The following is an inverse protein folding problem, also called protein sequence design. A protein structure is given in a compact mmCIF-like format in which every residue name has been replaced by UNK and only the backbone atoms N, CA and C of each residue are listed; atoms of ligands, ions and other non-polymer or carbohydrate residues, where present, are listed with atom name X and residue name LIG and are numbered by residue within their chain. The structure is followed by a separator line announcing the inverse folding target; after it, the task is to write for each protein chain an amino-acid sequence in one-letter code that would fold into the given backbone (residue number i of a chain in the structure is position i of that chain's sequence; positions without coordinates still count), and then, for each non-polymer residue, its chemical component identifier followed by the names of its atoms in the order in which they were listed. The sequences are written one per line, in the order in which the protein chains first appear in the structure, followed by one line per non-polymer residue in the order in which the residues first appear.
data_IF_673958002645
#
_entry.id   IF_673958002645
#
_cell.length_a   1.000
_cell.length_b   1.000
_cell.length_c   1.000
_cell.angle_alpha   90.00
_cell.angle_beta   90.00
_cell.angle_gamma   90.00
#
_symmetry.space_group_name_H-M   'P 1'
#
loop_
_entity.id
_entity.type
_entity.pdbx_description
1 polymer ?
#
# COMPACT_ATOMS: atom_id res chain seq x y z
N UNK A 1 -15.91 2.42 -15.92
CA UNK A 1 -15.32 3.22 -17.49
C UNK A 1 -15.12 4.50 -16.88
N UNK A 2 -16.12 5.68 -16.26
CA UNK A 2 -15.82 7.01 -16.08
C UNK A 2 -14.22 6.87 -15.46
N UNK A 3 -13.96 6.43 -14.06
CA UNK A 3 -12.54 5.95 -13.31
C UNK A 3 -11.55 6.57 -14.77
N UNK A 4 -11.56 5.22 -15.46
CA UNK A 4 -10.63 4.86 -16.07
C UNK A 4 -10.41 6.25 -17.26
N UNK A 5 -11.73 6.66 -17.78
CA UNK A 5 -11.56 7.84 -19.13
C UNK A 5 -11.38 8.93 -18.41
N UNK A 6 -11.86 9.50 -16.96
CA UNK A 6 -10.98 10.57 -16.56
C UNK A 6 -9.87 10.69 -16.12
N UNK A 7 -9.25 9.53 -16.28
CA UNK A 7 -7.58 9.37 -16.30
C UNK A 7 -7.21 10.38 -17.01
N UNK A 8 -7.31 10.00 -18.36
CA UNK A 8 -6.75 11.14 -19.55
C UNK A 8 -6.76 12.88 -19.35
N UNK A 9 -8.25 12.91 -18.53
CA UNK A 9 -7.90 14.74 -18.29
C UNK A 9 -7.57 15.01 -16.98
N UNK A 10 -7.60 13.85 -16.36
CA UNK A 10 -6.53 14.38 -14.93
C UNK A 10 -5.39 14.26 -14.52
N UNK A 11 -4.62 14.36 -15.38
CA UNK A 11 -2.99 13.10 -15.31
C UNK A 11 -2.21 14.65 -14.45
N UNK A 12 -2.48 15.49 -15.19
CA UNK A 12 -1.93 16.54 -14.61
C UNK A 12 -1.96 17.67 -13.66
N UNK A 13 -3.58 17.00 -12.64
CA UNK A 13 -3.95 17.31 -11.36
C UNK A 13 -3.54 17.25 -10.27
N UNK A 14 -2.24 17.80 -9.97
CA UNK A 14 -2.39 16.91 -8.39
C UNK A 14 -2.95 18.01 -7.53
N UNK A 15 -3.84 16.98 -7.48
CA UNK A 15 -4.85 17.39 -6.57
C UNK A 15 -4.99 16.56 -4.93
N UNK A 16 -4.10 16.18 -4.74
CA UNK A 16 -3.29 15.69 -3.40
C UNK A 16 -2.74 16.19 -2.38
N UNK A 17 -2.34 16.50 -1.31
CA UNK A 17 -1.61 17.12 -0.59
C UNK A 17 0.18 16.76 -0.89
N UNK A 18 -0.25 15.51 -1.44
CA UNK A 18 1.50 14.79 -1.40
C UNK A 18 1.84 15.16 -3.01
N UNK A 19 2.93 14.89 -3.84
CA UNK A 19 3.17 15.05 -4.89
C UNK A 19 3.06 13.68 -5.87
N UNK A 20 2.01 12.82 -5.20
CA UNK A 20 1.41 11.80 -5.70
C UNK A 20 0.13 11.95 -6.48
N UNK A 21 0.22 11.59 -7.59
CA UNK A 21 -1.16 11.96 -8.29
C UNK A 21 -2.31 10.89 -7.90
N UNK A 22 -4.25 11.59 -8.20
CA UNK A 22 -4.82 10.91 -7.94
C UNK A 22 -4.69 9.35 -8.66
N UNK A 23 -4.40 9.46 -9.74
CA UNK A 23 -4.16 8.34 -11.09
C UNK A 23 -3.02 8.11 -11.39
N UNK A 24 -2.12 8.00 -10.67
CA UNK A 24 -0.68 7.65 -11.43
C UNK A 24 -0.68 5.89 -11.37
N UNK A 25 -0.13 5.05 -11.63
CA UNK A 25 0.25 4.03 -12.07
C UNK A 25 0.43 3.26 -10.62
N UNK A 26 -0.43 2.73 -9.99
CA UNK A 26 -0.73 1.69 -8.77
C UNK A 26 0.65 1.09 -8.69
N UNK A 27 1.43 0.96 -7.76
CA UNK A 27 2.90 -0.21 -7.92
C UNK A 27 2.20 -1.70 -7.80
N UNK A 28 2.85 -2.15 -8.62
CA UNK A 28 2.57 -3.68 -8.55
C UNK A 28 3.41 -4.47 -7.27
N UNK A 29 4.34 -4.50 -7.00
CA UNK A 29 5.37 -4.53 -5.85
C UNK A 29 5.52 -3.26 -4.19
N UNK A 30 5.76 -3.49 -3.61
CA UNK A 30 6.76 -2.27 -2.72
C UNK A 30 8.33 -2.33 -3.15
N UNK A 31 8.46 -1.11 -3.33
CA UNK A 31 9.95 -1.00 -3.66
C UNK A 31 10.58 -1.11 -2.28
N UNK A 32 10.31 -1.15 -1.00
CA UNK A 32 10.91 -1.63 0.44
C UNK A 32 10.85 -2.81 0.26
N UNK A 33 11.85 -3.10 1.41
CA UNK A 33 12.17 -4.68 1.99
C UNK A 33 11.13 -4.50 3.23
N UNK A 34 10.24 -5.44 2.98
CA UNK A 34 9.13 -5.63 3.83
C UNK A 34 10.05 -6.65 5.55
N UNK A 35 11.06 -7.17 5.24
CA UNK A 35 11.84 -7.79 6.21
C UNK A 35 12.38 -7.02 6.99
N UNK A 36 12.45 -5.86 7.09
CA UNK A 36 12.91 -5.04 7.98
C UNK A 36 11.73 -4.31 9.02
N UNK A 37 10.32 -4.11 8.47
CA UNK A 37 9.68 -4.71 9.37
C UNK A 37 9.50 -5.15 10.65
N UNK A 38 8.94 -5.01 11.57
CA UNK A 38 8.90 -6.10 13.09
C UNK A 38 8.63 -6.98 12.77
N UNK A 39 8.86 -8.36 13.35
CA UNK A 39 8.01 -9.10 13.41
C UNK A 39 7.50 -9.31 14.76
N UNK A 40 5.99 -8.77 14.84
CA UNK A 40 5.50 -8.98 15.93
C UNK A 40 3.80 -9.48 15.55
N UNK A 41 3.51 -9.41 16.55
CA UNK A 41 1.76 -10.65 16.65
C UNK A 41 0.62 -9.62 16.62
N UNK A 42 0.20 -9.36 15.11
CA UNK A 42 -0.70 -8.28 15.02
C UNK A 42 -2.25 -8.32 15.14
N UNK A 43 -2.50 -10.24 15.95
CA UNK A 43 -3.77 -10.98 15.98
C UNK A 43 -4.40 -9.86 16.92
N UNK A 44 -6.01 -9.50 16.78
CA UNK A 44 -6.69 -8.92 17.64
C UNK A 44 -6.42 -7.11 17.72
N UNK A 45 -5.48 -6.65 16.81
CA UNK A 45 -4.81 -5.31 16.69
C UNK A 45 -5.72 -4.61 15.52
N UNK A 46 -6.41 -3.54 16.23
CA UNK A 46 -6.64 -2.29 14.53
C UNK A 46 -5.29 -1.86 14.14
N UNK A 47 -5.29 -1.92 12.38
CA UNK A 47 -4.24 -1.77 11.81
C UNK A 47 -4.74 -0.62 10.71
N UNK A 48 -3.90 0.23 10.74
CA UNK A 48 -4.10 0.96 9.69
C UNK A 48 -2.71 1.31 8.55
N UNK A 49 -2.95 1.21 7.44
CA UNK A 49 -1.92 1.13 6.16
C UNK A 49 -2.48 1.98 5.31
N UNK A 50 -0.83 2.56 4.51
CA UNK A 50 -1.43 2.92 3.06
C UNK A 50 -1.43 1.77 1.85
N UNK A 51 -2.58 2.05 1.25
CA UNK A 51 -2.35 0.91 0.35
C UNK A 51 -1.24 0.77 -0.90
N UNK A 52 -0.80 1.74 -1.78
CA UNK A 52 0.12 1.54 -2.53
C UNK A 52 0.16 0.24 -3.25
N UNK A 53 0.87 -0.65 -3.53
CA UNK A 53 0.88 -2.10 -3.93
C UNK A 53 0.07 -3.12 -3.04
N UNK A 54 -0.42 -2.62 -2.03
CA UNK A 54 -0.89 -3.98 -0.95
C UNK A 54 0.15 -4.42 -0.15
N UNK A 55 1.01 -4.91 -0.20
CA UNK A 55 2.24 -5.55 0.44
C UNK A 55 2.13 -5.11 2.22
N UNK A 56 1.95 -4.22 2.35
CA UNK A 56 1.85 -3.40 3.41
C UNK A 56 0.71 -4.29 4.34
N UNK A 57 -0.29 -4.37 3.48
CA UNK A 57 -1.67 -5.05 4.36
C UNK A 57 -1.56 -6.69 4.49
N UNK A 58 -0.83 -7.00 3.42
CA UNK A 58 -0.70 -8.57 3.19
C UNK A 58 0.70 -8.78 3.93
N UNK A 59 1.72 -8.07 4.29
CA UNK A 59 2.39 -8.19 5.46
C UNK A 59 1.86 -8.27 7.04
N UNK A 60 0.77 -7.06 6.75
CA UNK A 60 0.43 -7.19 8.36
C UNK A 60 -0.41 -8.54 8.74
N UNK A 61 -1.26 -9.25 7.54
CA UNK A 61 -2.27 -10.52 7.63
C UNK A 61 -1.34 -11.46 7.72
N UNK A 62 0.02 -11.21 7.12
CA UNK A 62 1.04 -12.63 7.47
C UNK A 62 1.11 -12.80 9.23
N UNK A 63 1.25 -11.75 9.58
CA UNK A 63 1.69 -11.47 11.15
C UNK A 63 0.35 -11.31 12.23
N UNK A 64 -0.57 -11.91 11.67
CA UNK A 64 -2.36 -12.15 12.32
C UNK A 64 -3.11 -10.85 12.28
N UNK A 65 -2.59 -10.24 11.78
CA UNK A 65 -3.57 -9.02 11.58
C UNK A 65 -5.24 -9.47 10.83
N UNK A 66 -6.07 -9.18 11.28
CA UNK A 66 -7.68 -9.63 10.28
C UNK A 66 -8.30 -8.52 10.42
N UNK A 67 -8.04 -7.17 10.43
CA UNK A 67 -9.13 -6.18 10.52
C UNK A 67 -8.01 -4.86 10.14
N UNK A 68 -8.05 -4.65 8.89
CA UNK A 68 -7.15 -3.94 7.97
C UNK A 68 -7.75 -2.71 7.43
N UNK A 69 -7.43 -1.26 8.07
CA UNK A 69 -8.25 -0.34 6.95
C UNK A 69 -6.75 0.49 6.08
N UNK A 70 -7.22 0.65 4.76
CA UNK A 70 -6.09 0.95 4.15
C UNK A 70 -6.55 2.25 3.32
N UNK A 71 -5.58 3.18 3.21
CA UNK A 71 -5.82 4.33 2.38
C UNK A 71 -5.20 4.68 1.39
N UNK A 72 -5.36 5.45 0.88
CA UNK A 72 -4.56 6.31 -0.60
C UNK A 72 -5.12 7.27 -1.82
N UNK A 73 -4.46 8.04 -1.81
CA UNK A 73 -5.38 9.14 -2.91
C UNK A 73 -4.97 8.98 -3.82
N UNK A 74 -4.29 7.57 -4.36
CA UNK A 74 -4.22 7.21 -5.53
C UNK A 74 -5.24 5.73 -5.95
N UNK A 75 -6.30 6.05 -6.82
CA UNK A 75 -7.96 5.29 -7.01
C UNK A 75 -7.33 3.61 -7.47
N UNK A 76 -6.16 3.90 -8.07
CA UNK A 76 -6.23 2.57 -8.40
C UNK A 76 -4.99 2.00 -7.70
N UNK A 77 -4.98 2.03 -6.56
CA UNK A 77 -4.09 1.39 -5.32
C UNK A 77 -5.20 -0.24 -4.82
N UNK A 78 -6.51 0.55 -4.30
CA UNK A 78 -7.20 -0.49 -3.98
C UNK A 78 -7.44 -1.40 -5.37
N UNK A 79 -7.32 -1.47 -6.57
CA UNK A 79 -7.34 -1.96 -6.99
C UNK A 79 -6.73 -3.19 -7.91
N UNK A 80 -5.43 -2.52 -7.61
CA UNK A 80 -4.23 -3.71 -7.98
C UNK A 80 -4.22 -4.51 -6.41
N UNK A 81 -4.14 -3.90 -5.52
CA UNK A 81 -3.95 -4.53 -4.44
C UNK A 81 -5.24 -5.52 -4.18
N UNK A 82 -6.62 -5.54 -4.46
CA UNK A 82 -7.65 -6.41 -4.45
C UNK A 82 -7.14 -7.38 -5.65
N UNK A 83 -6.85 -7.17 -6.40
CA UNK A 83 -6.63 -8.18 -7.38
C UNK A 83 -5.36 -9.16 -7.24
N UNK A 84 -4.50 -8.81 -6.46
CA UNK A 84 -3.37 -9.68 -5.85
C UNK A 84 -3.96 -10.07 -4.75
N UNK A 85 -4.58 -9.38 -3.77
CA UNK A 85 -5.03 -10.68 -2.99
C UNK A 85 -6.23 -11.41 -3.72
N UNK A 86 -6.74 -11.30 -4.71
CA UNK A 86 -7.50 -12.64 -5.21
C UNK A 86 -6.77 -13.45 -6.08
N UNK A 87 -6.03 -13.21 -6.47
CA UNK A 87 -4.75 -13.74 -6.91
C UNK A 87 -4.18 -15.17 -6.40
N UNK A 88 -3.81 -14.11 -4.88
CA UNK A 88 -3.60 -14.87 -4.27
C UNK A 88 -4.71 -15.78 -2.99
N UNK A 89 -5.39 -16.00 -2.98
CA UNK A 89 -6.94 -16.76 -2.62
C UNK A 89 -7.01 -17.38 -3.67
N UNK A 90 -6.94 -17.41 -4.65
CA UNK A 90 -7.24 -18.29 -5.81
C UNK A 90 -5.75 -19.39 -6.17
N UNK A 91 -4.86 -19.24 -6.83
CA UNK A 91 -3.56 -19.94 -6.64
C UNK A 91 -2.58 -20.52 -5.62
N UNK A 92 -2.01 -21.43 -6.12
CA UNK A 92 -0.91 -21.78 -5.26
C UNK A 92 0.60 -20.68 -5.54
N UNK A 93 1.37 -21.70 -4.67
CA UNK A 93 2.56 -20.32 -5.02
C UNK A 93 3.00 -20.30 -6.35
N UNK A 94 2.95 -21.37 -6.82
CA UNK A 94 4.36 -21.44 -7.63
C UNK A 94 3.12 -20.98 -8.78
N UNK A 95 1.84 -21.53 -8.78
CA UNK A 95 1.47 -20.70 -9.91
C UNK A 95 0.89 -19.29 -9.81
N UNK A 96 0.61 -18.96 -8.49
CA UNK A 96 0.78 -17.27 -8.20
C UNK A 96 1.60 -16.42 -9.14
N UNK A 97 3.28 -17.44 -8.59
CA UNK A 97 4.57 -16.61 -8.95
C UNK A 97 4.82 -16.34 -10.27
N UNK A 98 4.18 -17.58 -11.28
CA UNK A 98 4.40 -17.96 -12.82
C UNK A 98 3.43 -16.87 -13.28
N UNK A 99 2.06 -16.81 -12.79
CA UNK A 99 1.27 -15.58 -12.95
C UNK A 99 1.41 -13.86 -12.95
N UNK A 100 2.20 -13.56 -11.86
CA UNK A 100 2.92 -12.56 -11.56
C UNK A 100 4.12 -11.92 -12.51
N UNK A 101 4.88 -13.17 -12.75
CA UNK A 101 5.81 -12.94 -13.63
C UNK A 101 5.59 -12.98 -15.24
N UNK A 102 4.76 -13.19 -15.32
CA UNK A 102 3.42 -12.73 -16.79
C UNK A 102 3.29 -11.40 -16.81
N UNK A 103 2.44 -10.98 -15.79
CA UNK A 103 2.04 -10.08 -15.64
C UNK A 103 3.03 -8.63 -15.77
N UNK A 104 4.28 -9.05 -14.82
CA UNK A 104 5.55 -8.06 -15.21
C UNK A 104 6.12 -7.66 -16.04
N UNK A 105 6.56 -9.50 -17.24
CA UNK A 105 7.17 -9.12 -18.03
C UNK A 105 6.62 -8.98 -19.61
N UNK A 106 5.15 -9.16 -19.52
CA UNK A 106 4.41 -9.64 -20.95
C UNK A 106 3.44 -7.94 -20.67
N UNK A 107 3.33 -7.47 -19.95
CA UNK A 107 2.17 -6.51 -19.39
C UNK A 107 0.78 -6.71 -19.67
N UNK A 108 0.65 -7.91 -19.31
CA UNK A 108 -1.31 -8.42 -19.73
C UNK A 108 -1.41 -9.24 -18.23
N UNK A 109 -3.33 -9.51 -18.32
CA UNK A 109 -4.12 -10.08 -17.49
C UNK A 109 -4.42 -11.07 -18.01
N UNK A 110 -4.12 -11.70 -19.77
CA UNK A 110 -4.47 -12.37 -20.56
C UNK A 110 -3.29 -13.56 -20.46
N UNK A 111 -3.61 -14.08 -19.41
CA UNK A 111 -2.13 -15.37 -19.80
C UNK A 111 -2.52 -16.78 -20.50
N UNK A 112 -1.66 -16.99 -21.30
CA UNK A 112 -1.37 -17.84 -22.49
C UNK A 112 -2.46 -17.86 -23.56
N UNK A 113 -3.23 -16.64 -23.63
CA UNK A 113 -4.30 -16.76 -24.64
C UNK A 113 -5.68 -17.50 -24.52
N UNK A 114 -5.87 -18.39 -23.45
CA UNK A 114 -6.82 -19.50 -22.82
C UNK A 114 -7.19 -19.15 -21.16
N UNK A 115 -6.37 -17.88 -20.52
CA UNK A 115 -7.03 -17.61 -19.35
C UNK A 115 -7.04 -16.35 -19.34
N UNK A 116 -8.08 -15.47 -18.82
CA UNK A 116 -8.09 -14.17 -18.47
C UNK A 116 -7.71 -14.41 -17.25
N UNK A 117 -7.12 -14.11 -16.27
CA UNK A 117 -6.56 -13.84 -15.29
C UNK A 117 -8.03 -13.18 -14.09
N UNK A 118 -8.60 -12.02 -14.97
CA UNK A 118 -9.58 -11.36 -14.32
C UNK A 118 -10.88 -12.56 -13.90
N UNK A 119 -11.55 -13.42 -14.73
CA UNK A 119 -12.54 -13.84 -15.26
C UNK A 119 -11.77 -15.10 -13.82
N UNK A 120 -10.70 -15.71 -13.97
CA UNK A 120 -10.51 -17.04 -13.02
C UNK A 120 -9.94 -16.53 -11.32
N UNK A 121 -10.51 -15.05 -11.23
CA UNK A 121 -10.42 -14.48 -9.93
C UNK A 121 -11.63 -14.24 -9.33
N UNK A 122 -12.58 -13.83 -10.52
CA UNK A 122 -14.10 -13.09 -9.97
C UNK A 122 -14.51 -13.37 -9.11
N UNK A 123 -14.46 -14.91 -8.74
CA UNK A 123 -14.82 -14.91 -7.05
C UNK A 123 -14.70 -14.59 -5.79
N UNK A 124 -13.46 -13.86 -6.14
CA UNK A 124 -12.40 -13.07 -4.64
C UNK A 124 -12.81 -11.44 -5.15
N UNK A 125 -13.21 -11.09 -5.98
CA UNK A 125 -13.27 -9.81 -6.52
C UNK A 125 -14.78 -9.06 -6.02
N UNK A 126 -14.78 -8.01 -5.48
CA UNK A 126 -15.93 -7.22 -5.40
C UNK A 126 -16.58 -7.53 -6.52
N UNK A 127 -17.97 -7.08 -6.76
CA UNK A 127 -18.38 -6.30 -8.12
C UNK A 127 -17.68 -5.19 -8.55
N UNK A 128 -17.32 -3.96 -8.00
CA UNK A 128 -16.83 -2.62 -8.27
C UNK A 128 -15.41 -3.44 -8.53
N UNK A 129 -14.57 -3.90 -8.30
CA UNK A 129 -13.45 -4.15 -8.19
C UNK A 129 -13.30 -5.47 -9.81
N UNK A 130 -13.93 -6.71 -9.88
CA UNK A 130 -14.22 -7.18 -11.16
C UNK A 130 -15.02 -6.25 -12.12
N UNK A 131 -15.78 -4.95 -12.34
CA UNK A 131 -16.06 -4.37 -13.08
C UNK A 131 -15.04 -3.45 -13.62
N UNK A 132 -14.34 -3.05 -12.70
CA UNK A 132 -13.15 -2.06 -13.02
C UNK A 132 -12.23 -2.91 -14.25
N UNK A 133 -11.65 -3.72 -13.58
CA UNK A 133 -10.90 -4.90 -14.22
C UNK A 133 -11.38 -5.30 -15.88
N UNK A 134 -12.54 -5.62 -15.99
CA UNK A 134 -13.43 -6.32 -16.79
C UNK A 134 -13.27 -4.73 -18.16
N UNK A 135 -13.61 -4.11 -17.57
CA UNK A 135 -13.85 -2.40 -18.23
C UNK A 135 -11.78 -2.21 -18.75
N UNK A 136 -11.53 -2.40 -17.68
CA UNK A 136 -9.60 -2.09 -18.35
C UNK A 136 -9.41 -2.78 -19.22
N UNK A 137 -9.75 -4.17 -19.71
CA UNK A 137 -9.12 -5.42 -20.33
C UNK A 137 -9.52 -4.86 -21.50
N UNK A 138 -10.75 -4.83 -21.70
CA UNK A 138 -12.15 -4.22 -22.81
C UNK A 138 -11.18 -3.19 -23.55
N UNK A 139 -10.46 -1.95 -22.94
CA UNK A 139 -10.50 -0.51 -23.31
C UNK A 139 -8.51 -1.18 -23.69
N UNK A 140 -7.91 -1.51 -22.74
CA UNK A 140 -6.55 -2.17 -23.47
C UNK A 140 -6.56 -2.93 -24.85
N UNK A 141 -7.54 -3.81 -24.78
CA UNK A 141 -7.73 -4.40 -26.23
C UNK A 141 -7.91 -3.42 -27.21
N UNK A 142 -8.90 -2.68 -27.14
CA UNK A 142 -8.80 -1.75 -27.69
C UNK A 142 -7.98 -0.01 -28.31
N UNK A 143 -6.88 -0.46 -27.65
CA UNK A 143 -5.87 0.72 -27.43
C UNK A 143 -6.12 1.42 -26.92
N UNK A 144 -7.30 2.34 -25.82
CA UNK A 144 -7.88 3.17 -25.51
C UNK A 144 -6.97 3.89 -24.14
N UNK A 145 -6.53 2.17 -23.59
CA UNK A 145 -5.44 2.06 -22.09
C UNK A 145 -4.80 1.83 -22.19
N UNK A 146 -3.16 1.87 -21.99
CA UNK A 146 -1.87 1.51 -21.87
C UNK A 146 -1.92 0.41 -20.49
N UNK A 147 -1.32 -0.19 -20.56
CA UNK A 147 -1.17 -1.51 -18.84
C UNK A 147 -0.37 -0.68 -17.99
N UNK A 148 0.41 0.20 -18.63
CA UNK A 148 1.63 0.84 -18.05
C UNK A 148 0.47 3.00 -17.26
N UNK A 149 -0.78 2.64 -17.80
CA UNK A 149 -1.80 3.34 -16.85
C UNK A 149 -2.25 3.59 -15.78
N UNK A 150 -2.28 1.87 -15.18
CA UNK A 150 -2.89 1.66 -14.36
C UNK A 150 -2.03 0.61 -13.03
N UNK A 151 -0.87 0.23 -14.00
CA UNK A 151 -0.31 -0.53 -13.08
C UNK A 151 1.50 -0.56 -13.62
N UNK A 152 2.23 0.02 -12.19
CA UNK A 152 3.72 0.33 -12.34
C UNK A 152 4.90 -1.28 -12.09
N UNK A 153 4.82 -1.84 -12.91
CA UNK A 153 5.53 -3.13 -12.49
C UNK A 153 7.04 -3.01 -11.80
N UNK A 154 7.22 -1.40 -11.49
CA UNK A 154 8.73 -1.56 -10.67
C UNK A 154 8.00 -1.84 -9.26
N UNK A 155 9.32 -2.24 -8.22
CA UNK A 155 9.22 -2.86 -7.45
C UNK A 155 9.65 -4.11 -7.12
N UNK A 156 10.15 -4.87 -5.86
CA UNK A 156 10.46 -6.08 -6.35
C UNK A 156 10.20 -7.26 -5.31
N UNK A 157 9.54 -8.23 -6.39
CA UNK A 157 8.91 -9.43 -5.15
C UNK A 157 9.71 -9.79 -4.52
N UNK A 158 10.97 -10.41 -4.56
CA UNK A 158 11.85 -10.38 -3.25
C UNK A 158 11.96 -9.66 -2.19
N UNK A 159 11.78 -8.65 -2.18
CA UNK A 159 11.57 -7.73 -0.97
C UNK A 159 10.15 -8.53 0.24
N UNK A 160 9.46 -8.87 -0.35
CA UNK A 160 8.24 -8.89 0.12
C UNK A 160 8.47 -10.47 1.46
N UNK A 161 7.55 -10.27 1.94
CA UNK A 161 8.10 -11.86 3.85
C UNK A 161 7.42 -12.80 2.84
N UNK A 162 6.47 -12.99 1.70
CA UNK A 162 5.81 -14.02 1.36
C UNK A 162 6.35 -14.38 0.11
N UNK A 163 7.61 -14.15 -0.39
CA UNK A 163 8.15 -14.53 -1.30
C UNK A 163 8.98 -16.01 -1.39
N UNK A 164 8.36 -16.46 -0.35
CA UNK A 164 8.44 -17.95 0.14
C UNK A 164 7.51 -18.82 0.24
N UNK A 165 7.64 -19.86 -0.06
CA UNK A 165 6.47 -21.13 -0.30
C UNK A 165 5.79 -20.67 1.53
N UNK A 166 6.50 -21.27 1.78
CA UNK A 166 5.72 -20.99 3.64
C UNK A 166 5.09 -20.21 3.90
N UNK A 167 5.60 -18.87 3.92
CA UNK A 167 4.75 -17.30 4.10
C UNK A 167 4.26 -17.29 3.21
N UNK A 168 3.61 -17.65 1.93
CA UNK A 168 2.89 -17.56 0.90
C UNK A 168 1.85 -18.55 1.49
N UNK A 169 1.73 -19.29 2.09
CA UNK A 169 0.77 -20.48 2.23
C UNK A 169 0.22 -20.29 3.69
N UNK A 170 1.09 -19.43 4.43
CA UNK A 170 0.45 -18.58 5.69
C UNK A 170 -0.13 -17.82 5.46
N UNK A 171 0.01 -17.03 4.66
CA UNK A 171 -0.63 -15.69 4.01
C UNK A 171 -1.68 -15.94 3.60
N UNK A 172 -2.24 -16.74 2.97
CA UNK A 172 -3.31 -17.19 1.97
C UNK A 172 -4.09 -17.94 2.69
N UNK A 173 -3.73 -18.49 4.36
CA UNK A 173 -4.23 -18.88 5.30
C UNK A 173 -5.01 -17.82 6.07
N UNK A 174 -4.36 -17.31 6.18
CA UNK A 174 -4.73 -16.04 7.08
C UNK A 174 -5.93 -14.95 6.03
N UNK A 175 -5.46 -14.68 4.87
CA UNK A 175 -6.83 -14.18 4.17
C UNK A 175 -8.11 -14.79 4.25
N UNK A 176 -8.03 -15.80 4.71
CA UNK A 176 -9.68 -16.30 4.91
C UNK A 176 -9.97 -15.54 5.46
N UNK A 177 -9.93 -15.44 6.47
CA UNK A 177 -10.75 -14.50 7.63
C UNK A 177 -10.18 -12.50 8.08
N UNK A 178 -9.38 -12.36 7.12
CA UNK A 178 -8.81 -11.21 7.09
C UNK A 178 -9.98 -9.87 6.30
N UNK A 179 -10.19 -8.99 6.75
CA UNK A 179 -11.08 -8.20 6.18
C UNK A 179 -10.22 -6.81 5.78
N UNK A 180 -10.17 -6.10 5.05
CA UNK A 180 -9.18 -5.13 4.47
C UNK A 180 -10.69 -4.00 3.55
N UNK A 181 -10.86 -3.06 4.66
CA UNK A 181 -11.13 -1.48 4.44
C UNK A 181 -10.97 -0.83 3.41
N UNK A 182 -11.16 -0.64 2.11
CA UNK A 182 -10.71 0.87 1.46
C UNK A 182 -10.83 1.68 1.94
N UNK A 183 -10.02 3.05 1.86
CA UNK A 183 -10.55 4.58 1.84
C UNK A 183 -9.83 5.65 1.03
N UNK A 184 -10.57 6.18 0.30
CA UNK A 184 -10.13 6.98 -0.63
C UNK A 184 -9.55 8.21 0.01
N UNK A 185 -8.44 8.66 0.67
CA UNK A 185 -8.10 9.61 1.44
C UNK A 185 -6.71 9.53 1.75
N UNK A 186 -6.04 11.09 1.10
CA UNK A 186 -5.03 11.47 2.04
C UNK A 186 -4.94 11.78 3.49
N UNK A 187 -3.65 11.20 3.77
CA UNK A 187 -3.13 11.18 4.85
C UNK A 187 -3.27 12.09 5.77
N UNK A 188 -3.44 13.41 5.36
CA UNK A 188 -3.70 14.72 6.35
C UNK A 188 -5.18 14.38 5.95
N UNK A 189 -6.06 13.68 6.08
CA UNK A 189 -7.55 14.10 6.38
C UNK A 189 -7.94 12.79 6.87
N UNK A 190 -7.31 11.49 7.00
CA UNK A 190 -7.28 10.65 7.79
C UNK A 190 -8.18 10.15 8.20
N UNK A 191 -7.89 10.96 9.56
CA UNK A 191 -8.35 10.96 10.80
C UNK A 191 -10.23 11.30 10.67
N UNK A 192 -10.42 12.14 9.49
CA UNK A 192 -11.71 12.66 9.40
C UNK A 192 -12.69 11.38 8.37
N UNK A 193 -12.00 10.77 8.10
CA UNK A 193 -12.48 9.82 7.78
C UNK A 193 -12.38 7.94 8.14
N UNK A 194 -12.34 7.87 8.89
CA UNK A 194 -11.85 6.60 10.07
C UNK A 194 -12.43 6.76 11.20
N UNK A 195 -13.06 5.96 11.43
CA UNK A 195 -14.34 5.93 13.30
C UNK A 195 -13.88 5.28 14.22
N UNK A 196 -12.39 4.72 13.99
CA UNK A 196 -12.14 4.02 15.17
C UNK A 196 -10.33 4.34 15.51
N UNK A 197 -9.92 3.56 16.50
CA UNK A 197 -8.78 3.65 16.81
C UNK A 197 -7.64 2.61 16.62
N UNK A 198 -6.38 3.15 16.41
CA UNK A 198 -5.62 2.36 16.17
C UNK A 198 -4.52 1.37 17.08
N UNK A 199 -4.18 0.53 16.82
CA UNK A 199 -2.89 -0.04 17.55
C UNK A 199 -1.57 -0.05 16.92
N UNK A 200 -1.85 -0.42 15.25
CA UNK A 200 -0.46 -0.26 14.80
C UNK A 200 -0.94 0.65 13.22
N UNK A 201 -0.30 1.57 12.74
CA UNK A 201 -0.03 2.56 11.82
C UNK A 201 0.99 1.92 10.80
N UNK A 202 0.98 1.35 9.41
CA UNK A 202 2.40 1.80 8.61
C UNK A 202 2.06 2.55 7.50
N UNK A 203 2.81 3.40 7.67
CA UNK A 203 3.00 4.71 6.44
C UNK A 203 3.72 4.46 4.87
N UNK A 204 4.53 3.29 5.22
CA UNK A 204 5.91 3.73 4.34
C UNK A 204 6.34 4.80 4.44
N UNK A 205 6.74 5.32 3.30
CA UNK A 205 7.80 6.18 3.27
C UNK A 205 6.54 7.59 2.91
N UNK A 206 5.34 7.64 3.19
CA UNK A 206 4.21 8.80 2.81
C UNK A 206 4.60 9.94 3.35
N UNK A 207 5.34 10.18 4.57
CA UNK A 207 5.99 11.32 5.20
C UNK A 207 7.00 11.92 4.59
N UNK A 208 7.89 10.82 3.81
CA UNK A 208 8.87 11.48 2.99
C UNK A 208 8.17 12.80 1.76
N UNK A 209 7.09 12.24 1.04
CA UNK A 209 6.23 13.24 0.11
C UNK A 209 5.56 14.07 1.01
N UNK A 210 5.33 13.82 2.20
CA UNK A 210 4.66 15.24 2.88
C UNK A 210 5.95 15.85 3.08
N UNK A 211 7.07 15.75 3.21
CA UNK A 211 8.21 16.53 3.42
C UNK A 211 8.64 17.30 1.80
N UNK A 212 8.78 16.21 1.19
CA UNK A 212 9.15 16.70 -0.48
C UNK A 212 8.62 17.86 -0.89
N UNK A 213 7.69 17.89 -1.01
CA UNK A 213 6.42 18.59 -1.12
C UNK A 213 7.36 20.71 -1.49
N UNK A 214 7.82 21.05 -2.09
CA UNK A 214 8.63 22.30 -1.74
C UNK A 214 7.77 23.58 -1.42
N UNK A 215 7.10 23.33 -0.34
CA UNK A 215 6.45 24.48 0.17
C UNK A 215 6.75 24.51 1.36
N UNK A 216 7.29 26.09 1.24
CA UNK A 216 7.48 26.84 2.74
C UNK A 216 7.16 26.56 4.05
N UNK A 217 6.02 25.70 4.08
CA UNK A 217 5.22 24.87 5.01
C UNK A 217 4.91 23.57 5.16
N UNK A 218 6.18 22.88 5.07
CA UNK A 218 6.53 21.21 4.75
C UNK A 218 6.23 20.96 6.52
N UNK A 219 6.97 21.83 7.33
CA UNK A 219 6.61 21.37 8.79
C UNK A 219 5.26 21.40 9.40
N UNK A 220 4.79 22.61 9.05
CA UNK A 220 3.46 22.40 9.69
C UNK A 220 2.74 21.70 8.95
N UNK A 221 3.06 21.35 7.43
CA UNK A 221 1.93 20.11 7.27
C UNK A 221 2.73 18.65 7.72
N UNK A 222 3.81 18.35 8.10
CA UNK A 222 4.06 17.14 8.69
C UNK A 222 3.63 16.73 10.16
N UNK A 223 3.28 18.19 10.53
CA UNK A 223 2.71 18.38 12.34
C UNK A 223 1.04 18.12 12.38
N UNK A 224 0.61 18.39 10.95
CA UNK A 224 -0.61 18.27 10.47
C UNK A 224 -0.94 16.78 10.70
N UNK A 225 -0.06 16.09 9.72
CA UNK A 225 -0.19 14.39 9.64
C UNK A 225 -0.26 14.04 11.00
N UNK A 226 0.91 14.31 11.86
CA UNK A 226 1.21 13.67 12.81
C UNK A 226 -0.01 13.98 14.12
N UNK A 227 -0.39 14.88 14.16
CA UNK A 227 -1.46 15.87 15.29
C UNK A 227 -3.03 14.60 14.88
N UNK A 228 -3.02 14.48 13.69
CA UNK A 228 -4.20 13.97 12.78
C UNK A 228 -4.25 12.53 13.20
N UNK A 229 -3.14 11.91 12.80
CA UNK A 229 -3.02 10.31 14.01
C UNK A 229 -2.89 10.49 14.82
N UNK A 230 -2.34 11.28 15.98
CA UNK A 230 -2.57 10.96 17.26
C UNK A 230 -3.72 11.29 18.05
N UNK A 231 -4.86 11.56 17.21
CA UNK A 231 -6.54 11.43 16.97
C UNK A 231 -6.81 10.16 17.08
N UNK A 232 -6.34 9.07 16.44
CA UNK A 232 -6.78 7.96 16.44
C UNK A 232 -5.98 7.12 16.80
N UNK A 233 -5.19 7.03 17.35
CA UNK A 233 -3.90 6.36 18.01
C UNK A 233 -4.74 5.57 19.59
N UNK A 234 -4.90 5.20 19.85
CA UNK A 234 -4.92 4.31 21.49
C UNK A 234 -3.15 4.48 21.96
N UNK A 235 -3.06 4.50 23.22
CA UNK A 235 -1.92 4.92 23.51
C UNK A 235 -1.00 3.14 23.64
N UNK A 236 -0.24 3.28 23.62
CA UNK A 236 0.74 2.08 23.38
C UNK A 236 1.03 1.90 21.80
N UNK A 237 0.48 2.70 21.06
CA UNK A 237 0.10 2.57 19.30
C UNK A 237 1.44 2.79 19.37
N UNK A 238 2.00 2.17 17.79
CA UNK A 238 3.06 2.78 16.96
C UNK A 238 2.67 2.82 15.71
N UNK A 239 3.51 3.96 15.12
CA UNK A 239 3.57 4.06 13.52
C UNK A 239 4.87 3.69 12.93
N UNK A 240 4.84 3.14 11.86
CA UNK A 240 5.78 2.60 10.93
C UNK A 240 5.96 3.35 10.10
N UNK A 241 7.26 4.18 9.50
CA UNK A 241 7.47 4.35 8.36
C UNK A 241 8.81 4.35 7.75
N UNK A 242 8.93 3.87 6.26
CA UNK A 242 9.89 3.88 5.85
C UNK A 242 10.45 5.31 5.50
N UNK A 243 12.31 5.33 5.62
CA UNK A 243 12.62 6.37 5.29
C UNK A 243 14.36 6.35 3.95
N UNK A 244 13.64 6.85 3.17
CA UNK A 244 15.17 6.79 1.98
C UNK A 244 15.83 8.14 2.03
N UNK A 245 15.30 9.19 2.54
CA UNK A 245 16.17 10.42 2.45
C UNK A 245 16.03 11.54 3.50
N UNK A 246 16.75 10.85 4.57
CA UNK A 246 16.46 10.94 5.99
C UNK A 246 14.95 12.04 6.40
N UNK A 247 14.24 11.49 6.77
CA UNK A 247 12.79 11.97 7.20
C UNK A 247 13.33 12.32 8.61
N UNK A 248 13.74 11.46 9.09
CA UNK A 248 14.77 11.50 10.64
C UNK A 248 14.96 12.66 11.34
N UNK A 249 15.72 13.67 9.91
CA UNK A 249 16.22 14.87 10.60
C UNK A 249 14.87 15.66 11.18
N UNK A 250 13.87 15.55 10.64
CA UNK A 250 12.37 16.01 11.34
C UNK A 250 12.08 15.79 12.63
N UNK A 251 12.34 14.56 12.96
CA UNK A 251 11.85 13.61 14.11
C UNK A 251 12.56 14.73 15.48
N UNK A 252 13.28 15.21 15.87
CA UNK A 252 13.59 16.01 17.18
C UNK A 252 12.72 17.48 17.49
N UNK A 253 12.02 18.08 16.71
CA UNK A 253 11.28 18.92 16.23
C UNK A 253 9.78 18.41 16.72
N UNK A 254 9.02 17.19 16.34
CA UNK A 254 7.89 16.82 16.74
C UNK A 254 7.49 15.80 18.01
N UNK A 255 9.35 15.37 17.87
CA UNK A 255 8.77 14.01 19.45
C UNK A 255 8.54 15.18 20.60
N UNK A 256 9.14 16.32 21.10
CA UNK A 256 8.75 17.59 21.81
C UNK A 256 6.88 17.80 22.05
N UNK A 257 6.37 17.90 20.84
CA UNK A 257 5.14 18.64 21.54
C UNK A 257 4.05 17.46 20.82
N UNK A 258 4.32 16.17 20.93
CA UNK A 258 3.41 15.20 20.68
C UNK A 258 3.73 13.59 21.47
N UNK A 259 4.09 13.37 22.75
CA UNK A 259 4.17 12.36 23.29
C UNK A 259 4.48 10.97 22.38
N UNK A 260 5.55 10.96 21.85
CA UNK A 260 5.61 9.90 20.99
C UNK A 260 7.77 9.80 21.30
N UNK A 261 7.50 8.36 21.35
CA UNK A 261 8.86 8.19 21.20
C UNK A 261 9.35 7.67 19.70
N UNK A 262 10.35 8.01 19.75
CA UNK A 262 10.94 7.84 17.99
C UNK A 262 11.98 6.66 18.24
N UNK A 263 12.21 5.54 17.62
CA UNK A 263 13.03 4.42 17.49
C UNK A 263 13.38 4.41 15.73
N UNK A 264 14.77 4.25 15.51
CA UNK A 264 15.50 4.42 14.49
C UNK A 264 16.20 2.52 14.38
N UNK A 265 15.64 2.32 13.04
CA UNK A 265 16.05 0.79 12.62
C UNK A 265 16.66 0.59 11.58
N UNK A 266 18.30 0.53 11.60
CA UNK A 266 18.94 0.87 10.34
C UNK A 266 19.20 -0.67 9.81
N UNK A 267 18.91 -0.72 8.09
CA UNK A 267 19.44 -2.01 7.36
C UNK A 267 20.94 -1.30 6.53
N UNK A 268 22.04 -1.95 6.57
CA UNK A 268 22.96 -1.97 5.57
C UNK A 268 22.92 -2.64 4.30
N UNK A 269 21.87 -3.46 4.22
CA UNK A 269 21.94 -4.55 2.99
C UNK A 269 22.17 -4.05 1.68
N UNK A 270 21.75 -2.81 1.05
CA UNK A 270 21.38 -2.57 -0.25
C UNK A 270 22.48 -1.48 -1.05
N UNK A 271 23.52 -0.99 0.00
CA UNK A 271 24.54 0.37 -0.46
C UNK A 271 23.53 1.63 -0.65
N UNK A 272 22.34 1.69 -0.15
CA UNK A 272 21.72 2.90 -0.24
C UNK A 272 21.11 2.50 1.34
N UNK A 273 21.07 3.25 2.19
CA UNK A 273 20.77 3.41 3.83
C UNK A 273 19.19 3.58 3.20
N UNK A 274 18.44 2.19 3.83
CA UNK A 274 17.41 2.07 3.80
C UNK A 274 16.87 2.18 5.54
N UNK A 275 15.81 2.79 5.99
CA UNK A 275 15.53 2.92 7.47
C UNK A 275 14.03 2.54 8.03
N UNK A 276 14.18 2.06 8.92
CA UNK A 276 12.60 2.06 9.19
C UNK A 276 12.45 3.04 10.73
N UNK A 277 11.65 3.67 9.95
CA UNK A 277 11.85 4.39 11.99
C UNK A 277 10.28 4.33 12.61
N UNK A 278 10.20 4.13 14.06
CA UNK A 278 8.93 4.01 14.50
C UNK A 278 8.63 5.34 15.53
N UNK A 279 6.99 5.35 15.65
CA UNK A 279 6.95 6.81 16.59
C UNK A 279 5.58 6.11 17.24
N UNK A 280 6.62 5.92 18.76
CA UNK A 280 5.40 5.28 19.61
C UNK A 280 4.79 6.54 20.57
N UNK A 281 3.08 6.02 20.84
CA UNK A 281 2.78 6.64 21.41
C UNK A 281 2.49 6.60 23.38
N UNK A 282 2.98 7.03 23.85
CA UNK A 282 3.37 7.26 25.05
C UNK A 282 1.83 7.38 26.04
#
# INVERSE_FOLDING_TARGET
EKLLLNMNSNKDKITSFTSFGNFDPSYLWTNEDMKLYPKENLKGKNILTITSSGDHALNAILNGGSMIDSFDVNQFSKYVSALKIAMIKKYDYYDFFKRMDWIENVESLNFNSRENIIDSVRKYLSHDEYLFWSTFEYLRINNKVHFNDVINVYGNLKKNVYSKALSYNKLKRNLKNAKITYYDSDIIDIEKNVNKKYDRVFLSNVLEYVLATNTPHFVDNYQKVISGLDKILLPGSVIYGYDFSNVSKYSDNISEHLSYKYDEASCKSCGVQQKIFSLSKV
#
